data_IF_338640124073
#
_entry.id   IF_338640124073
#
_cell.length_a   1.000
_cell.length_b   1.000
_cell.length_c   1.000
_cell.angle_alpha   90.00
_cell.angle_beta   90.00
_cell.angle_gamma   90.00
#
_symmetry.space_group_name_H-M   'P 1'
#
loop_
_entity.id
_entity.type
_entity.pdbx_description
1 polymer ?
#
# COMPACT_ATOMS: atom_id res chain seq x y z
N UNK A 1 -13.72 5.82 16.37
CA UNK A 1 -12.45 5.28 15.52
C UNK A 1 -11.94 4.25 15.93
N UNK A 2 -11.28 4.04 14.68
CA UNK A 2 -10.23 2.46 14.68
C UNK A 2 -9.11 2.85 15.46
N UNK A 3 -8.59 1.72 16.60
CA UNK A 3 -7.33 2.22 16.94
C UNK A 3 -6.56 0.79 16.86
N UNK A 4 -5.36 0.89 17.24
CA UNK A 4 -4.51 -0.14 17.45
C UNK A 4 -4.10 -0.32 18.71
N UNK A 5 -3.99 -1.26 19.69
CA UNK A 5 -3.23 -1.51 20.80
C UNK A 5 -3.21 -3.01 21.42
N UNK A 6 -1.17 -2.72 21.35
CA UNK A 6 -0.86 -3.88 21.89
C UNK A 6 -0.45 -3.88 22.94
N UNK A 7 0.10 -5.23 23.18
CA UNK A 7 0.18 -5.91 24.88
C UNK A 7 1.26 -7.53 24.55
N UNK A 8 2.11 -7.35 25.57
CA UNK A 8 2.86 -8.60 25.71
C UNK A 8 1.49 -9.94 26.11
N UNK A 9 2.01 -11.14 24.80
CA UNK A 9 0.86 -12.09 25.46
C UNK A 9 1.46 -12.43 26.56
N UNK A 10 0.75 -12.66 27.42
CA UNK A 10 1.05 -13.42 28.52
C UNK A 10 1.23 -15.26 28.53
N UNK A 11 2.27 -15.68 29.11
CA UNK A 11 2.19 -17.50 29.15
C UNK A 11 2.33 -17.62 27.75
N UNK A 12 3.66 -17.20 27.34
CA UNK A 12 4.14 -17.41 25.78
C UNK A 12 5.02 -18.34 25.94
N UNK A 13 5.58 -18.83 26.86
CA UNK A 13 6.30 -20.03 26.36
C UNK A 13 6.08 -21.31 25.24
N UNK A 14 6.93 -21.77 24.91
CA UNK A 14 6.98 -22.70 23.72
C UNK A 14 6.09 -23.63 23.81
N UNK A 15 6.17 -24.38 24.81
CA UNK A 15 5.61 -25.67 25.12
C UNK A 15 4.00 -25.17 25.78
N UNK A 16 3.60 -23.92 25.63
CA UNK A 16 2.29 -23.60 25.67
C UNK A 16 1.67 -22.99 24.76
N UNK A 17 2.51 -22.06 23.77
CA UNK A 17 1.90 -21.76 22.48
C UNK A 17 1.66 -22.93 21.72
N UNK A 18 2.91 -23.98 22.00
CA UNK A 18 2.81 -25.40 21.19
C UNK A 18 1.37 -26.20 21.54
N UNK A 19 0.84 -25.95 22.58
CA UNK A 19 -0.12 -26.42 22.90
C UNK A 19 -1.68 -26.03 22.72
N UNK A 20 -1.46 -24.66 22.42
CA UNK A 20 -2.66 -24.00 22.16
C UNK A 20 -2.70 -23.70 20.46
N UNK A 21 -1.70 -24.28 19.82
CA UNK A 21 -1.74 -24.47 18.01
C UNK A 21 -2.59 -24.53 17.33
N UNK A 22 -3.72 -25.44 17.61
CA UNK A 22 -5.10 -25.38 16.90
C UNK A 22 -5.96 -24.25 17.41
N UNK A 23 -5.37 -24.00 18.45
CA UNK A 23 -6.43 -22.40 18.84
C UNK A 23 -5.87 -21.12 18.12
N UNK A 24 -4.89 -21.12 17.47
CA UNK A 24 -3.59 -20.27 16.47
C UNK A 24 -4.22 -20.03 14.73
N UNK A 25 -4.37 -19.53 14.36
CA UNK A 25 -5.32 -19.31 12.61
C UNK A 25 -2.83 -18.83 11.97
N UNK A 26 -2.87 -19.93 11.70
CA UNK A 26 -0.98 -19.63 11.11
C UNK A 26 -1.11 -18.83 9.60
N UNK A 27 -2.22 -18.94 8.56
CA UNK A 27 -2.36 -18.55 7.43
C UNK A 27 -3.90 -17.70 7.13
N UNK A 28 -3.74 -16.39 7.94
CA UNK A 28 -4.61 -15.25 7.18
C UNK A 28 -4.86 -14.88 6.22
N UNK A 29 -6.51 -14.51 5.76
CA UNK A 29 -6.04 -13.87 4.52
C UNK A 29 -5.16 -12.56 3.76
N UNK A 30 -5.07 -11.82 5.14
CA UNK A 30 -4.28 -10.52 5.07
C UNK A 30 -2.88 -11.06 4.88
N UNK A 31 -2.65 -12.47 5.43
CA UNK A 31 -0.99 -12.85 4.95
C UNK A 31 -0.77 -12.72 3.05
N UNK A 32 0.31 -12.39 2.92
CA UNK A 32 1.16 -13.14 1.88
C UNK A 32 1.99 -14.41 1.77
N UNK A 33 1.75 -15.17 0.77
CA UNK A 33 2.83 -16.53 0.07
C UNK A 33 4.13 -15.92 0.94
N UNK A 34 4.45 -16.06 1.89
CA UNK A 34 6.01 -16.28 1.99
C UNK A 34 6.61 -17.22 1.66
N UNK A 35 8.35 -17.03 1.51
CA UNK A 35 9.00 -18.05 1.07
C UNK A 35 9.32 -18.80 2.21
N UNK A 36 9.28 -20.50 1.78
CA UNK A 36 9.83 -21.58 2.80
C UNK A 36 10.66 -21.29 3.47
N UNK A 37 10.93 -21.47 4.78
CA UNK A 37 12.34 -21.56 5.43
C UNK A 37 13.35 -22.43 4.97
N UNK A 38 14.74 -22.05 4.49
CA UNK A 38 15.16 -23.65 4.05
C UNK A 38 15.93 -24.15 5.85
N UNK A 39 16.28 -25.74 5.51
CA UNK A 39 16.38 -26.84 6.63
C UNK A 39 17.54 -26.16 8.03
N UNK A 40 18.57 -25.02 7.10
CA UNK A 40 19.58 -24.56 8.01
C UNK A 40 19.34 -23.23 8.80
N UNK A 41 18.28 -22.49 7.93
CA UNK A 41 17.63 -21.31 8.80
C UNK A 41 16.33 -21.65 9.89
N UNK A 42 16.01 -22.63 9.50
CA UNK A 42 14.81 -23.60 10.73
C UNK A 42 15.97 -24.13 11.90
N UNK A 43 17.13 -24.82 11.57
CA UNK A 43 18.02 -24.96 12.81
C UNK A 43 18.91 -23.53 13.54
N UNK A 44 19.33 -22.70 12.80
CA UNK A 44 19.61 -21.52 12.99
C UNK A 44 18.88 -20.71 14.40
N UNK A 45 17.26 -21.31 13.97
CA UNK A 45 16.24 -20.20 14.52
C UNK A 45 16.23 -21.75 16.49
N UNK A 46 16.41 -22.66 16.54
CA UNK A 46 16.42 -24.06 17.14
C UNK A 46 18.20 -23.13 18.30
N UNK A 47 18.78 -23.47 17.21
CA UNK A 47 20.42 -22.98 18.00
C UNK A 47 19.86 -21.66 19.17
N UNK A 48 19.60 -20.71 18.48
CA UNK A 48 19.34 -19.22 19.20
C UNK A 48 18.47 -19.33 20.23
N UNK A 49 17.45 -20.17 20.34
CA UNK A 49 16.78 -20.46 21.41
C UNK A 49 17.57 -21.31 22.78
N UNK A 50 17.76 -22.09 22.32
CA UNK A 50 19.00 -23.36 23.12
C UNK A 50 19.93 -22.54 23.88
N UNK A 51 20.53 -21.64 23.14
CA UNK A 51 21.61 -20.67 23.24
C UNK A 51 21.20 -18.93 24.02
N UNK A 52 19.87 -19.28 24.29
CA UNK A 52 19.58 -17.72 24.59
C UNK A 52 19.54 -16.96 23.64
N UNK A 53 19.86 -16.79 22.71
CA UNK A 53 19.66 -15.49 21.58
C UNK A 53 18.67 -14.68 21.72
N UNK A 54 18.52 -13.68 21.54
CA UNK A 54 17.45 -12.55 21.51
C UNK A 54 16.55 -12.88 19.95
N UNK A 55 15.47 -13.20 19.93
CA UNK A 55 14.92 -13.58 18.73
C UNK A 55 13.84 -12.52 18.19
N UNK A 56 13.77 -12.07 16.72
CA UNK A 56 12.81 -11.41 16.99
C UNK A 56 11.39 -11.32 17.31
N UNK A 57 10.31 -10.47 17.57
CA UNK A 57 8.98 -10.81 18.09
C UNK A 57 8.55 -11.30 17.16
N UNK A 58 7.58 -11.39 17.93
CA UNK A 58 6.38 -12.44 16.69
C UNK A 58 5.09 -11.84 16.94
N UNK A 59 4.01 -11.33 15.85
CA UNK A 59 2.89 -10.46 15.80
C UNK A 59 1.75 -11.55 15.82
N UNK A 60 1.05 -11.44 17.41
CA UNK A 60 -0.42 -12.01 16.98
C UNK A 60 -2.00 -11.20 17.07
N UNK A 61 -2.61 -11.22 15.95
CA UNK A 61 -3.68 -10.73 16.28
C UNK A 61 -4.52 -11.12 17.13
N UNK A 62 -5.21 -10.71 18.54
CA UNK A 62 -5.88 -10.78 19.13
C UNK A 62 -7.71 -11.07 18.26
N UNK A 63 -8.29 -11.57 18.82
CA UNK A 63 -9.56 -11.94 18.33
C UNK A 63 -10.72 -11.52 19.12
N UNK A 64 -12.01 -11.13 19.19
CA UNK A 64 -12.61 -10.33 19.94
C UNK A 64 -13.44 -11.35 20.64
N UNK A 65 -14.00 -11.44 21.69
CA UNK A 65 -14.65 -12.55 22.21
C UNK A 65 -15.92 -13.26 21.58
N UNK A 66 -16.94 -11.87 20.46
CA UNK A 66 -17.63 -12.44 19.92
C UNK A 66 -16.84 -13.57 18.42
N UNK A 67 -15.52 -12.86 18.16
CA UNK A 67 -15.10 -13.61 17.11
C UNK A 67 -14.57 -15.05 17.22
N UNK A 68 -13.70 -15.39 18.68
CA UNK A 68 -13.37 -16.37 19.53
C UNK A 68 -14.62 -17.50 19.32
N UNK A 69 -15.58 -17.15 19.32
CA UNK A 69 -17.15 -17.99 19.54
C UNK A 69 -17.27 -18.59 18.17
N UNK A 70 -17.25 -17.30 17.57
CA UNK A 70 -17.64 -18.20 16.25
C UNK A 70 -16.55 -19.24 15.22
N UNK A 71 -14.98 -18.47 15.32
CA UNK A 71 -14.61 -19.06 14.45
C UNK A 71 -14.01 -20.28 15.68
N UNK A 72 -13.62 -20.41 16.74
CA UNK A 72 -13.12 -21.14 17.87
C UNK A 72 -11.50 -21.40 17.66
N UNK A 73 -11.03 -19.87 17.45
CA UNK A 73 -9.39 -19.55 17.19
C UNK A 73 -9.22 -18.29 18.60
N UNK A 74 -8.67 -18.33 19.00
CA UNK A 74 -7.39 -17.33 20.16
C UNK A 74 -7.04 -16.31 19.05
N UNK A 75 -6.69 -16.66 18.44
CA UNK A 75 -5.18 -15.11 17.70
C UNK A 75 -5.34 -15.71 16.34
N UNK A 76 -4.88 -14.63 15.34
CA UNK A 76 -4.05 -15.02 14.29
C UNK A 76 -2.80 -14.36 13.95
N UNK A 77 -1.79 -15.28 13.04
CA UNK A 77 -0.77 -14.65 13.24
C UNK A 77 -0.26 -13.40 11.91
N UNK A 78 0.13 -12.36 12.69
CA UNK A 78 0.33 -10.87 11.76
C UNK A 78 1.91 -11.38 11.28
N UNK A 79 2.72 -11.56 11.98
CA UNK A 79 4.66 -11.77 11.49
C UNK A 79 4.69 -13.05 12.56
N UNK A 80 5.98 -13.67 11.91
CA UNK A 80 6.45 -14.78 12.33
C UNK A 80 6.14 -16.22 12.26
N UNK A 81 5.19 -16.18 11.19
CA UNK A 81 4.66 -17.91 10.96
C UNK A 81 6.00 -18.16 10.38
N UNK A 82 6.76 -18.38 10.08
CA UNK A 82 7.71 -19.20 10.08
C UNK A 82 8.93 -19.27 11.14
N UNK A 83 8.86 -18.98 11.99
CA UNK A 83 9.54 -19.07 13.31
C UNK A 83 8.78 -19.74 14.35
N UNK A 84 7.00 -19.57 13.97
CA UNK A 84 6.67 -20.61 15.29
C UNK A 84 6.48 -21.74 14.34
N UNK A 85 6.32 -21.94 13.05
CA UNK A 85 6.28 -23.44 12.32
C UNK A 85 7.32 -23.88 12.63
N UNK A 86 8.36 -23.20 12.59
CA UNK A 86 10.15 -24.39 12.78
C UNK A 86 9.92 -24.36 14.34
N UNK A 87 9.72 -23.99 15.37
CA UNK A 87 9.40 -24.75 16.54
C UNK A 87 8.78 -25.49 17.09
N UNK A 88 7.20 -25.76 16.09
CA UNK A 88 6.37 -26.50 16.25
C UNK A 88 7.19 -28.10 15.63
N UNK A 89 7.55 -27.48 14.02
CA UNK A 89 8.38 -28.45 13.83
C UNK A 89 9.19 -29.39 14.30
N UNK A 90 10.33 -28.62 15.38
CA UNK A 90 11.27 -28.87 15.95
C UNK A 90 10.20 -30.24 17.05
N UNK A 91 9.36 -29.47 17.68
CA UNK A 91 8.46 -30.11 18.39
C UNK A 91 7.98 -31.91 18.10
N UNK A 92 7.61 -31.20 17.36
CA UNK A 92 6.82 -32.39 16.01
C UNK A 92 8.10 -33.74 15.80
N UNK A 93 9.23 -33.52 15.89
CA UNK A 93 10.40 -34.30 15.63
C UNK A 93 10.93 -34.30 13.92
N UNK A 94 10.41 -32.95 13.18
CA UNK A 94 10.15 -33.00 11.79
C UNK A 94 11.90 -32.89 11.73
N UNK A 95 12.53 -32.70 12.55
CA UNK A 95 14.24 -32.53 12.01
C UNK A 95 14.71 -32.05 13.58
N UNK A 96 16.34 -32.13 13.60
CA UNK A 96 16.95 -32.57 14.20
C UNK A 96 18.10 -31.23 14.50
N UNK A 97 18.88 -30.73 15.57
CA UNK A 97 19.92 -29.78 15.52
C UNK A 97 21.02 -29.79 14.80
N UNK A 98 21.53 -28.96 14.00
CA UNK A 98 22.44 -28.72 12.70
C UNK A 98 23.57 -29.95 13.72
N UNK A 99 24.11 -30.23 12.18
CA UNK A 99 25.61 -31.23 13.01
C UNK A 99 26.84 -30.64 13.37
N UNK A 100 26.85 -29.19 13.38
CA UNK A 100 27.99 -28.39 13.95
C UNK A 100 27.29 -27.12 15.31
N UNK A 101 26.13 -27.96 15.72
CA UNK A 101 26.09 -27.31 16.97
C UNK A 101 26.08 -27.09 17.99
N UNK A 102 27.16 -26.20 18.54
CA UNK A 102 27.58 -26.07 20.06
C UNK A 102 26.52 -25.33 21.18
N UNK A 103 26.42 -25.88 21.83
CA UNK A 103 26.25 -25.62 23.16
C UNK A 103 26.72 -24.63 24.20
N UNK A 104 26.63 -23.06 24.25
CA UNK A 104 27.52 -22.36 25.12
C UNK A 104 27.38 -22.35 26.79
N UNK A 105 26.46 -22.54 26.92
CA UNK A 105 26.77 -23.20 28.51
C UNK A 105 27.38 -24.00 29.13
N UNK A 106 27.30 -25.06 28.07
CA UNK A 106 28.32 -26.35 28.54
C UNK A 106 29.35 -27.10 27.48
N UNK A 107 30.04 -26.75 26.67
CA UNK A 107 30.44 -27.13 25.08
C UNK A 107 31.08 -28.47 25.18
N UNK A 108 30.74 -29.00 26.59
CA UNK A 108 31.02 -30.42 26.46
C UNK A 108 29.85 -31.74 26.22
N UNK A 109 28.59 -30.74 26.10
CA UNK A 109 27.55 -31.86 25.75
C UNK A 109 27.33 -32.00 24.21
N UNK A 110 26.76 -32.81 24.01
CA UNK A 110 27.02 -33.31 22.42
C UNK A 110 25.72 -33.62 22.07
N UNK A 111 25.11 -32.49 21.66
CA UNK A 111 23.51 -32.19 21.24
C UNK A 111 23.53 -31.86 19.82
N UNK A 112 24.74 -31.66 18.71
CA UNK A 112 24.31 -31.97 17.60
C UNK A 112 23.66 -32.86 16.74
N UNK A 113 23.00 -32.76 16.05
CA UNK A 113 21.95 -33.98 15.49
C UNK A 113 20.91 -34.42 16.61
N UNK A 114 20.78 -33.84 17.19
CA UNK A 114 19.59 -34.49 18.19
C UNK A 114 18.13 -33.81 18.42
N UNK A 115 17.60 -34.61 17.98
CA UNK A 115 15.73 -34.35 18.10
C UNK A 115 15.47 -33.93 19.13
N UNK A 116 14.38 -33.02 19.39
CA UNK A 116 13.65 -33.13 20.49
C UNK A 116 13.32 -34.22 21.44
N UNK A 117 13.22 -35.73 20.95
CA UNK A 117 12.94 -36.20 22.14
C UNK A 117 14.27 -36.91 22.79
N UNK A 118 15.45 -37.16 21.52
CA UNK A 118 16.41 -37.54 22.22
C UNK A 118 16.91 -36.72 23.01
N UNK A 119 16.81 -35.19 23.06
CA UNK A 119 17.52 -34.07 24.32
C UNK A 119 16.20 -34.49 25.70
N UNK A 120 15.18 -35.48 25.49
CA UNK A 120 14.20 -35.16 26.59
C UNK A 120 14.34 -36.81 27.14
N UNK A 121 15.39 -37.78 25.86
CA UNK A 121 15.84 -38.78 26.88
C UNK A 121 17.21 -38.51 27.53
N UNK A 122 18.09 -37.53 26.63
CA UNK A 122 19.84 -37.93 27.02
C UNK A 122 20.11 -36.41 27.40
N UNK A 123 19.36 -35.14 27.43
CA UNK A 123 19.86 -34.15 28.30
C UNK A 123 17.99 -33.61 28.64
N UNK A 124 17.62 -34.23 29.66
CA UNK A 124 16.19 -33.39 30.17
C UNK A 124 16.59 -31.69 30.65
N UNK A 125 17.32 -32.04 31.09
CA UNK A 125 17.55 -29.99 31.68
C UNK A 125 17.86 -29.28 30.59
N UNK A 126 18.36 -29.87 29.52
CA UNK A 126 18.55 -28.52 28.06
C UNK A 126 16.78 -28.86 27.46
N UNK A 127 16.13 -30.10 27.48
CA UNK A 127 14.74 -29.94 27.12
C UNK A 127 14.09 -29.17 27.71
N UNK A 128 14.38 -28.66 29.20
CA UNK A 128 12.89 -27.90 29.87
C UNK A 128 13.48 -27.01 29.50
N UNK A 129 15.09 -26.23 29.28
CA UNK A 129 15.16 -25.26 29.16
C UNK A 129 14.54 -24.77 27.90
N UNK A 130 14.78 -25.41 26.40
CA UNK A 130 13.98 -24.69 25.00
C UNK A 130 12.53 -25.09 25.89
N UNK A 131 11.75 -25.94 26.54
CA UNK A 131 10.33 -25.68 26.67
C UNK A 131 9.81 -24.18 27.35
N UNK A 132 10.70 -23.63 28.32
CA UNK A 132 10.39 -22.79 29.36
C UNK A 132 10.74 -21.44 28.66
N UNK A 133 11.35 -21.45 27.26
CA UNK A 133 11.58 -20.55 26.95
C UNK A 133 10.13 -19.48 26.63
N UNK A 134 10.33 -18.31 27.12
CA UNK A 134 9.13 -17.52 26.74
C UNK A 134 9.33 -16.46 25.28
N UNK A 135 8.41 -17.05 24.33
CA UNK A 135 8.27 -16.34 23.21
C UNK A 135 8.13 -15.01 23.22
N UNK A 136 9.09 -14.12 22.52
CA UNK A 136 8.48 -12.40 22.71
C UNK A 136 7.30 -12.11 21.28
N UNK A 137 6.22 -12.66 22.03
CA UNK A 137 4.44 -12.24 21.11
C UNK A 137 3.92 -11.27 21.76
N UNK A 138 3.66 -10.71 20.89
CA UNK A 138 3.50 -9.30 21.26
C UNK A 138 1.54 -9.52 20.76
N UNK A 139 0.62 -9.50 21.69
CA UNK A 139 -0.83 -9.62 20.79
C UNK A 139 -1.31 -8.00 20.18
N UNK A 140 -1.99 -7.87 19.23
CA UNK A 140 -2.65 -6.93 18.26
C UNK A 140 -4.69 -6.91 18.75
N UNK A 141 -5.07 -5.79 19.37
CA UNK A 141 -6.03 -5.47 19.11
C UNK A 141 -6.42 -4.59 18.29
N UNK A 142 -7.33 -4.94 17.40
CA UNK A 142 -8.09 -3.84 16.66
C UNK A 142 -9.30 -4.78 16.13
N UNK A 143 -10.95 -4.10 15.84
CA UNK A 143 -11.17 -4.14 14.41
C UNK A 143 -11.65 -4.14 13.41
N UNK A 144 -10.55 -3.90 13.01
CA UNK A 144 -10.41 -2.94 11.69
C UNK A 144 -8.51 -3.61 10.85
N UNK A 145 -9.26 -4.65 10.09
CA UNK A 145 -8.10 -5.20 9.31
C UNK A 145 -7.22 -4.44 8.50
N UNK A 146 -7.55 -3.50 8.03
CA UNK A 146 -6.96 -2.83 7.16
C UNK A 146 -5.46 -1.77 8.09
N UNK A 147 -5.95 -1.86 9.55
CA UNK A 147 -4.87 -1.23 9.99
C UNK A 147 -3.97 -2.68 10.74
N UNK A 148 -4.49 -4.16 10.78
CA UNK A 148 -3.72 -4.94 10.48
C UNK A 148 -2.94 -4.97 9.51
N UNK A 149 -3.52 -4.95 8.36
CA UNK A 149 -2.91 -4.86 6.83
C UNK A 149 -1.27 -3.86 7.00
N UNK A 150 -1.84 -2.84 7.26
CA UNK A 150 -1.03 -1.36 7.32
C UNK A 150 0.27 -2.07 8.57
N UNK A 151 0.39 -2.44 9.43
CA UNK A 151 1.07 -2.82 10.40
C UNK A 151 2.07 -4.08 9.84
N UNK A 152 1.30 -4.43 9.41
CA UNK A 152 1.79 -6.05 9.19
C UNK A 152 2.98 -5.51 7.63
N UNK A 153 2.56 -4.59 7.04
CA UNK A 153 3.41 -4.21 6.26
C UNK A 153 4.40 -3.14 6.10
N UNK A 154 4.64 -2.51 7.41
CA UNK A 154 5.28 -1.97 7.88
C UNK A 154 6.10 -2.47 8.64
N UNK A 155 5.73 -3.87 9.43
CA UNK A 155 6.75 -4.61 10.00
C UNK A 155 7.98 -5.48 8.88
N UNK A 156 7.56 -5.88 7.92
CA UNK A 156 8.25 -6.20 6.81
C UNK A 156 9.20 -5.10 5.59
N UNK A 157 8.09 -4.21 5.49
CA UNK A 157 8.91 -3.81 4.32
C UNK A 157 9.67 -2.18 4.54
N UNK A 158 9.60 -1.86 6.18
CA UNK A 158 10.07 -0.05 6.34
C UNK A 158 9.13 0.72 5.83
N UNK A 159 8.13 0.31 4.67
CA UNK A 159 6.93 1.83 3.88
C UNK A 159 5.77 1.68 3.51
N UNK A 160 5.05 1.43 4.19
CA UNK A 160 3.55 0.71 4.23
C UNK A 160 2.84 1.42 2.64
N UNK A 161 2.77 0.31 1.68
CA UNK A 161 1.51 0.52 0.50
C UNK A 161 0.66 1.84 0.80
N UNK A 162 1.02 2.66 -0.57
CA UNK A 162 0.38 3.56 -0.66
C UNK A 162 -1.09 3.36 -1.26
N UNK A 163 -1.57 4.01 -1.08
CA UNK A 163 -3.35 4.23 -1.81
C UNK A 163 -3.63 3.73 -3.45
N UNK A 164 -2.35 3.97 -4.27
CA UNK A 164 -2.68 3.59 -5.71
C UNK A 164 -1.81 1.66 -5.53
N UNK A 165 -0.90 1.73 -4.88
CA UNK A 165 -0.08 0.54 -4.63
C UNK A 165 -1.61 -0.29 -4.18
N UNK A 166 -2.27 -0.27 -3.05
CA UNK A 166 -3.63 -1.06 -2.39
C UNK A 166 -4.86 -0.86 -3.57
N UNK A 167 -4.56 0.22 -4.23
CA UNK A 167 -5.94 -0.12 -5.03
C UNK A 167 -5.53 -1.34 -6.41
N UNK A 168 -4.41 -1.17 -6.89
CA UNK A 168 -3.76 -1.86 -7.60
C UNK A 168 -3.45 -3.53 -7.29
N UNK A 169 -3.97 -3.87 -6.14
CA UNK A 169 -3.43 -5.48 -5.73
C UNK A 169 -5.19 -5.86 -5.32
N UNK A 170 -6.21 -4.51 -5.67
CA UNK A 170 -7.73 -5.32 -6.02
C UNK A 170 -8.05 -6.22 -6.85
N UNK A 171 -7.33 -6.16 -8.21
CA UNK A 171 -7.12 -6.60 -9.54
C UNK A 171 -8.59 -6.28 -9.96
N UNK A 172 -9.01 -7.43 -11.26
CA UNK A 172 -10.40 -6.80 -12.26
C UNK A 172 -9.81 -6.04 -13.49
N UNK A 173 -11.50 -5.78 -13.53
CA UNK A 173 -11.48 -5.37 -14.85
C UNK A 173 -11.03 -3.49 -14.98
N UNK A 174 -11.90 -2.96 -14.07
CA UNK A 174 -11.02 -1.30 -13.99
C UNK A 174 -9.68 -1.30 -13.43
N UNK A 175 -9.11 -2.09 -12.77
CA UNK A 175 -7.54 -2.06 -12.12
C UNK A 175 -6.31 -2.54 -13.34
N UNK A 176 -7.01 -3.48 -14.75
CA UNK A 176 -6.29 -4.06 -15.98
C UNK A 176 -6.27 -2.43 -16.77
N UNK A 177 -7.21 -1.96 -16.47
CA UNK A 177 -7.60 -0.63 -17.29
C UNK A 177 -6.78 0.46 -17.12
N UNK A 178 -6.46 0.63 -15.60
CA UNK A 178 -5.74 1.61 -15.02
C UNK A 178 -4.22 1.35 -15.57
N UNK A 179 -3.91 0.60 -15.22
CA UNK A 179 -2.55 0.01 -16.07
C UNK A 179 -2.37 0.24 -17.17
N UNK A 180 -3.63 0.11 -18.12
CA UNK A 180 -2.79 0.18 -19.51
C UNK A 180 -3.05 1.82 -19.65
N UNK A 181 -3.88 2.20 -19.55
CA UNK A 181 -3.76 3.91 -19.80
C UNK A 181 -2.37 4.45 -19.24
N UNK A 182 -2.56 3.98 -17.98
CA UNK A 182 -0.61 4.41 -17.35
C UNK A 182 0.47 3.96 -18.12
N UNK A 183 0.08 3.47 -19.33
CA UNK A 183 1.09 3.39 -20.58
C UNK A 183 0.89 4.13 -21.60
N UNK A 184 0.12 4.67 -21.48
CA UNK A 184 0.01 5.57 -23.07
C UNK A 184 1.08 6.37 -23.15
N UNK A 185 1.70 7.28 -24.26
CA UNK A 185 2.35 7.49 -24.75
C UNK A 185 2.44 9.00 -23.89
N UNK A 186 1.68 9.88 -23.42
CA UNK A 186 1.77 10.57 -22.58
C UNK A 186 2.14 10.32 -21.32
N UNK A 187 2.17 9.85 -20.55
CA UNK A 187 2.62 9.53 -19.40
C UNK A 187 3.73 8.63 -19.02
N UNK A 188 4.82 8.21 -20.49
CA UNK A 188 5.94 7.68 -20.70
C UNK A 188 6.76 8.38 -21.24
N UNK A 189 6.24 9.67 -22.21
CA UNK A 189 7.26 10.66 -22.94
C UNK A 189 7.24 12.19 -22.25
N UNK A 190 5.70 12.42 -22.10
CA UNK A 190 5.28 13.56 -21.56
C UNK A 190 5.49 14.36 -20.20
N UNK A 191 4.45 13.45 -19.43
CA UNK A 191 4.88 13.77 -17.95
C UNK A 191 6.18 13.36 -17.00
N UNK A 192 6.84 14.42 -16.37
CA UNK A 192 7.78 14.63 -15.72
C UNK A 192 8.24 14.28 -14.48
N UNK A 193 7.21 13.67 -13.49
CA UNK A 193 7.42 13.11 -12.45
C UNK A 193 7.60 11.52 -13.02
N UNK A 194 8.04 10.73 -11.98
CA UNK A 194 8.21 9.70 -12.17
C UNK A 194 7.47 8.30 -12.01
N UNK A 195 7.35 7.26 -12.55
CA UNK A 195 6.06 6.65 -11.82
C UNK A 195 6.44 5.60 -10.52
N UNK A 196 7.28 6.17 -9.45
CA UNK A 196 7.68 5.69 -8.52
C UNK A 196 6.15 5.99 -7.52
N UNK A 197 6.21 4.30 -7.30
CA UNK A 197 5.01 3.76 -6.61
C UNK A 197 3.33 4.08 -6.95
N UNK A 198 3.61 4.01 -8.23
CA UNK A 198 2.37 3.75 -8.99
C UNK A 198 1.68 5.00 -9.14
N UNK A 199 2.49 6.49 -9.23
CA UNK A 199 1.65 7.39 -9.61
C UNK A 199 1.31 7.63 -10.97
N UNK A 200 1.62 7.12 -11.68
CA UNK A 200 1.10 7.18 -13.16
C UNK A 200 -0.41 6.25 -12.94
N UNK A 201 -0.47 5.32 -12.27
CA UNK A 201 -1.45 4.71 -12.04
C UNK A 201 -2.87 5.68 -11.29
N UNK A 202 -2.05 6.02 -10.05
CA UNK A 202 -2.73 7.19 -9.23
C UNK A 202 -3.64 8.23 -10.68
N UNK A 203 -2.66 8.98 -11.21
CA UNK A 203 -3.12 9.95 -12.29
C UNK A 203 -4.61 9.09 -13.09
N UNK A 204 -3.81 7.87 -13.91
CA UNK A 204 -5.01 6.64 -14.87
C UNK A 204 -5.71 6.81 -13.87
N UNK A 205 -5.93 6.31 -12.96
CA UNK A 205 -7.46 6.18 -12.12
C UNK A 205 -7.98 7.33 -11.83
N UNK A 206 -7.41 8.46 -11.94
CA UNK A 206 -9.15 10.02 -11.68
C UNK A 206 -9.06 10.05 -12.91
N UNK A 207 -8.65 10.04 -14.04
CA UNK A 207 -9.24 9.95 -15.43
C UNK A 207 -10.35 9.14 -15.56
N UNK A 208 -9.83 7.80 -15.37
CA UNK A 208 -11.38 7.20 -15.29
C UNK A 208 -12.46 7.50 -14.75
N UNK A 209 -12.34 8.01 -13.18
CA UNK A 209 -12.94 8.06 -12.75
C UNK A 209 -14.09 9.55 -13.14
N UNK A 210 -13.34 10.40 -13.63
CA UNK A 210 -13.80 11.79 -14.59
C UNK A 210 -15.02 11.00 -15.33
N UNK A 211 -14.41 9.82 -16.28
CA UNK A 211 -15.32 9.35 -17.37
C UNK A 211 -16.70 8.77 -16.82
N UNK A 212 -16.18 7.81 -15.62
CA UNK A 212 -17.48 7.20 -15.29
C UNK A 212 -18.09 8.11 -14.10
N UNK A 213 -17.46 9.39 -13.45
CA UNK A 213 -18.60 10.36 -12.67
C UNK A 213 -19.20 10.87 -13.89
N UNK A 214 -19.03 11.51 -14.84
CA UNK A 214 -19.50 11.93 -16.06
C UNK A 214 -20.85 10.56 -16.97
N UNK A 215 -20.76 9.69 -16.91
CA UNK A 215 -21.30 8.65 -17.25
C UNK A 215 -22.43 8.41 -16.45
N UNK A 216 -22.53 8.25 -15.00
CA UNK A 216 -23.34 7.95 -14.17
C UNK A 216 -24.24 9.05 -13.81
N UNK A 217 -23.30 10.32 -13.73
CA UNK A 217 -24.24 11.71 -12.97
C UNK A 217 -24.19 12.80 -13.83
N UNK A 218 -23.35 12.82 -14.56
CA UNK A 218 -23.37 14.21 -15.75
C UNK A 218 -22.79 15.27 -14.74
N UNK A 219 -21.83 14.74 -13.83
CA UNK A 219 -20.97 16.10 -12.79
C UNK A 219 -19.82 15.12 -12.55
N UNK A 220 -18.54 16.47 -12.13
CA UNK A 220 -17.59 15.63 -11.77
C UNK A 220 -17.53 15.98 -10.04
N UNK A 221 -16.48 14.76 -9.36
CA UNK A 221 -16.64 14.30 -8.52
C UNK A 221 -15.71 14.27 -7.58
N UNK A 222 -15.11 14.70 -5.89
CA UNK A 222 -14.19 14.39 -5.55
C UNK A 222 -13.29 12.98 -5.94
N UNK A 223 -11.96 13.42 -6.37
CA UNK A 223 -11.06 12.49 -6.90
C UNK A 223 -9.98 12.07 -6.18
N UNK A 224 -10.70 11.61 -4.46
CA UNK A 224 -9.94 10.98 -2.89
C UNK A 224 -9.54 9.94 -3.01
N UNK A 225 -9.16 9.16 -2.35
CA UNK A 225 -9.16 7.72 -2.10
C UNK A 225 -10.70 6.93 -2.10
N UNK A 226 -11.40 7.08 -1.11
CA UNK A 226 -12.40 6.65 -1.06
C UNK A 226 -13.18 6.24 -2.57
N UNK A 227 -13.87 7.29 -3.38
CA UNK A 227 -14.34 6.90 -4.55
C UNK A 227 -13.18 6.60 -5.40
N UNK A 228 -12.42 6.59 -5.84
CA UNK A 228 -11.12 5.94 -6.21
C UNK A 228 -11.66 4.26 -6.14
N UNK A 229 -11.37 3.90 -4.97
CA UNK A 229 -11.56 2.78 -4.54
C UNK A 229 -12.67 2.12 -4.67
N UNK A 230 -13.61 2.76 -4.24
CA UNK A 230 -15.29 2.23 -4.83
C UNK A 230 -15.34 2.02 -6.28
N UNK A 231 -14.96 3.38 -7.19
CA UNK A 231 -15.25 2.71 -8.27
C UNK A 231 -14.34 1.93 -8.90
N UNK A 232 -13.17 0.74 -8.31
CA UNK A 232 -12.32 -0.11 -8.70
C UNK A 232 -13.30 -1.05 -8.30
N UNK A 233 -13.49 -1.33 -6.59
CA UNK A 233 -14.63 -2.30 -6.00
C UNK A 233 -15.54 -2.38 -7.48
N UNK A 234 -16.67 -1.59 -7.63
CA UNK A 234 -17.61 -1.60 -8.04
C UNK A 234 -17.29 -2.10 -10.08
N UNK A 235 -16.67 -1.90 -10.47
CA UNK A 235 -16.29 -1.48 -12.07
C UNK A 235 -15.23 -3.18 -11.82
N UNK A 236 -15.01 -4.08 -10.85
CA UNK A 236 -14.04 -5.48 -10.68
C UNK A 236 -14.47 -6.38 -11.86
N UNK A 237 -15.54 -6.72 -11.99
CA UNK A 237 -15.85 -7.85 -12.79
C UNK A 237 -17.06 -7.13 -13.81
N UNK A 238 -17.09 -8.13 -14.54
CA UNK A 238 -19.35 -7.61 -15.91
C UNK A 238 -19.30 -6.49 -16.50
N UNK A 239 -18.08 -5.18 -16.35
CA UNK A 239 -18.39 -4.04 -17.16
C UNK A 239 -17.22 -4.02 -18.01
N UNK A 240 -16.77 -4.57 -18.77
CA UNK A 240 -15.73 -4.59 -19.80
C UNK A 240 -15.93 -3.52 -21.01
N UNK A 241 -17.48 -3.46 -21.16
CA UNK A 241 -17.54 -2.88 -22.58
C UNK A 241 -17.72 -1.50 -22.36
N UNK A 242 -18.21 -0.92 -21.53
CA UNK A 242 -18.13 0.05 -20.90
C UNK A 242 -17.04 0.68 -20.88
N UNK A 243 -16.16 0.21 -19.53
CA UNK A 243 -14.77 0.65 -19.34
C UNK A 243 -13.59 0.84 -19.98
N UNK A 244 -14.33 -0.17 -21.64
CA UNK A 244 -13.74 -0.16 -22.97
C UNK A 244 -13.98 1.35 -23.34
N UNK A 245 -15.22 1.69 -23.50
CA UNK A 245 -15.39 2.97 -23.68
C UNK A 245 -15.27 4.17 -23.51
N UNK A 246 -14.78 4.00 -22.01
CA UNK A 246 -13.82 4.99 -20.96
C UNK A 246 -12.68 5.10 -21.67
N UNK A 247 -12.08 4.12 -21.88
CA UNK A 247 -10.67 3.73 -22.02
C UNK A 247 -10.12 4.94 -24.06
N UNK A 248 -11.22 4.19 -24.38
CA UNK A 248 -11.46 5.16 -25.56
C UNK A 248 -11.40 6.56 -25.65
N UNK A 249 -12.30 7.05 -24.59
CA UNK A 249 -12.16 8.74 -24.88
C UNK A 249 -10.89 8.85 -24.35
N UNK A 250 -10.36 8.46 -23.31
CA UNK A 250 -9.35 8.77 -22.43
C UNK A 250 -7.97 8.97 -23.72
N UNK A 251 -8.05 7.62 -24.23
CA UNK A 251 -6.88 7.64 -24.93
C UNK A 251 -6.82 8.74 -25.95
N UNK A 252 -8.05 9.23 -26.10
CA UNK A 252 -8.21 10.09 -27.42
C UNK A 252 -7.82 11.49 -27.22
N UNK A 253 -8.32 11.81 -25.73
CA UNK A 253 -7.33 13.17 -25.19
C UNK A 253 -6.22 13.25 -24.73
N UNK A 254 -5.97 11.86 -24.00
CA UNK A 254 -4.50 11.55 -24.03
C UNK A 254 -2.96 11.93 -24.97
N UNK A 255 -3.99 11.19 -26.49
CA UNK A 255 -3.01 11.73 -27.59
C UNK A 255 -2.91 13.43 -28.11
N UNK A 256 -4.25 14.11 -28.12
CA UNK A 256 -4.18 15.45 -28.09
C UNK A 256 -3.25 16.42 -27.22
N UNK A 257 -3.27 15.69 -25.88
CA UNK A 257 -2.22 16.15 -25.00
C UNK A 257 -0.99 15.60 -25.17
N UNK A 258 -0.80 14.60 -25.42
CA UNK A 258 0.73 14.40 -25.81
C UNK A 258 1.00 14.78 -26.84
N UNK A 259 0.40 15.43 -28.19
CA UNK A 259 0.78 16.44 -29.12
C UNK A 259 0.88 17.96 -29.08
N UNK A 260 0.63 17.95 -27.70
CA UNK A 260 0.52 19.52 -27.29
C UNK A 260 1.96 19.77 -26.65
N UNK A 261 2.11 18.89 -25.56
CA UNK A 261 3.36 19.51 -24.52
C UNK A 261 4.54 18.23 -24.91
N UNK A 262 5.94 18.80 -24.87
CA UNK A 262 6.95 18.22 -25.01
C UNK A 262 7.47 17.11 -23.57
N UNK A 263 8.78 16.30 -24.51
CA UNK A 263 9.30 15.27 -23.64
C UNK A 263 9.51 15.91 -22.07
N UNK A 264 9.01 15.53 -20.85
CA UNK A 264 9.22 15.42 -19.49
C UNK A 264 9.08 16.98 -19.26
N UNK A 265 7.82 17.40 -20.01
CA UNK A 265 7.49 18.83 -20.25
C UNK A 265 7.22 19.45 -18.16
N UNK A 266 7.51 20.61 -18.01
CA UNK A 266 7.74 21.71 -16.98
C UNK A 266 6.48 21.29 -16.36
N UNK A 267 5.42 21.67 -17.39
CA UNK A 267 3.83 22.21 -17.03
C UNK A 267 3.42 20.70 -16.64
N UNK A 268 3.61 19.61 -16.50
CA UNK A 268 3.38 18.07 -16.06
C UNK A 268 4.70 17.60 -15.16
N UNK A 269 4.50 18.33 -14.15
CA UNK A 269 5.24 18.04 -13.43
C UNK A 269 5.24 17.75 -11.61
N UNK A 270 3.56 17.34 -11.38
CA UNK A 270 3.20 17.13 -10.59
C UNK A 270 1.61 16.23 -10.49
N UNK A 271 1.33 15.49 -9.96
CA UNK A 271 -0.34 14.87 -10.39
C UNK A 271 -1.18 15.88 -10.11
N UNK A 272 -1.37 16.47 -9.71
CA UNK A 272 -2.71 17.36 -9.50
C UNK A 272 -3.11 17.86 -10.45
N UNK A 273 -2.19 18.83 -11.72
CA UNK A 273 -2.49 19.14 -12.67
C UNK A 273 -3.00 18.53 -14.14
N UNK A 274 -2.97 16.94 -13.69
CA UNK A 274 -3.02 16.03 -15.03
C UNK A 274 -4.46 15.94 -15.53
N UNK A 275 -5.71 16.07 -13.72
CA UNK A 275 -6.78 15.89 -14.18
C UNK A 275 -7.31 17.49 -14.70
N UNK A 276 -7.04 18.57 -13.92
CA UNK A 276 -7.21 19.77 -14.52
C UNK A 276 -6.62 19.86 -16.16
N UNK A 277 -5.59 19.74 -16.36
CA UNK A 277 -5.49 19.99 -18.22
C UNK A 277 -6.11 18.79 -18.97
N UNK A 278 -6.64 17.20 -18.39
CA UNK A 278 -7.64 16.48 -18.77
C UNK A 278 -9.02 17.04 -19.65
N UNK A 279 -9.12 17.74 -18.18
CA UNK A 279 -10.81 18.37 -18.34
C UNK A 279 -10.97 19.37 -19.39
N UNK A 280 -9.38 20.50 -19.42
CA UNK A 280 -9.84 21.71 -19.98
C UNK A 280 -9.39 21.30 -21.61
N UNK A 281 -8.70 20.30 -21.72
CA UNK A 281 -8.66 19.62 -23.55
C UNK A 281 -9.83 18.63 -23.59
N UNK A 282 -10.96 18.03 -22.86
CA UNK A 282 -12.25 17.81 -22.88
C UNK A 282 -12.79 18.55 -23.32
N UNK A 283 -13.24 20.07 -22.69
CA UNK A 283 -13.86 21.21 -22.46
C UNK A 283 -13.47 22.01 -24.10
N UNK A 284 -12.07 21.43 -24.38
CA UNK A 284 -11.69 22.18 -25.62
C UNK A 284 -12.30 21.99 -27.26
N UNK A 285 -12.31 20.36 -26.73
CA UNK A 285 -12.51 19.59 -28.08
C UNK A 285 -14.17 19.57 -28.19
N UNK A 286 -14.81 19.96 -27.26
CA UNK A 286 -16.30 19.73 -27.27
C UNK A 286 -16.55 21.21 -27.52
N UNK A 287 -16.08 22.05 -27.40
CA UNK A 287 -15.82 23.98 -27.92
C UNK A 287 -15.21 23.97 -29.01
N UNK A 288 -14.90 22.92 -30.20
CA UNK A 288 -13.49 23.27 -31.23
C UNK A 288 -12.87 24.49 -31.34
N UNK A 289 -12.12 24.10 -29.98
CA UNK A 289 -11.08 24.79 -29.76
C UNK A 289 -9.62 24.19 -29.11
N UNK A 290 -8.67 25.01 -29.90
CA UNK A 290 -7.06 24.36 -29.95
C UNK A 290 -6.15 25.23 -28.98
N UNK A 291 -5.93 24.16 -28.01
CA UNK A 291 -5.37 24.63 -26.88
C UNK A 291 -3.55 24.51 -27.07
N UNK A 292 -2.95 25.82 -27.03
CA UNK A 292 -1.62 26.26 -27.44
C UNK A 292 -0.84 26.28 -25.95
N UNK A 293 0.36 25.15 -26.13
CA UNK A 293 1.34 25.04 -25.22
C UNK A 293 2.00 26.28 -25.12
N UNK A 294 2.12 27.37 -25.43
CA UNK A 294 2.71 28.51 -25.19
C UNK A 294 1.75 29.54 -24.29
N UNK A 295 0.72 29.50 -24.75
CA UNK A 295 -0.81 29.70 -23.44
C UNK A 295 -0.61 29.55 -22.25
N UNK A 296 -0.17 27.91 -22.13
CA UNK A 296 -0.34 27.30 -21.10
C UNK A 296 1.02 27.32 -20.26
N UNK A 297 2.26 27.84 -21.03
CA UNK A 297 3.25 28.05 -20.49
C UNK A 297 3.36 29.73 -20.13
N UNK A 298 2.52 30.36 -20.70
CA UNK A 298 2.53 32.10 -20.18
C UNK A 298 1.89 31.94 -19.07
N UNK A 299 0.51 31.38 -19.07
CA UNK A 299 -0.20 31.26 -17.80
C UNK A 299 0.41 30.49 -16.51
N UNK A 300 1.41 29.74 -16.27
CA UNK A 300 2.25 29.13 -15.38
C UNK A 300 3.09 30.32 -14.64
N UNK A 301 3.85 30.69 -15.85
CA UNK A 301 4.55 32.16 -15.82
C UNK A 301 3.88 33.05 -15.22
N UNK A 302 2.34 33.46 -15.44
CA UNK A 302 1.64 34.64 -14.78
C UNK A 302 1.91 34.41 -13.46
N UNK A 303 1.15 33.28 -13.09
CA UNK A 303 0.54 32.63 -11.90
C UNK A 303 2.31 33.08 -10.94
N UNK A 304 3.13 32.51 -11.48
CA UNK A 304 4.42 32.39 -10.68
C UNK A 304 4.42 34.28 -10.64
N UNK A 305 4.90 34.71 -11.61
CA UNK A 305 5.33 36.40 -11.13
C UNK A 305 4.02 36.92 -9.95
N UNK A 306 2.41 36.44 -10.02
CA UNK A 306 1.75 37.19 -9.20
C UNK A 306 2.28 36.70 -7.96
N UNK A 307 2.53 35.53 -8.10
CA UNK A 307 2.96 34.89 -6.07
C UNK A 307 3.81 36.16 -5.92
N UNK A 308 5.03 36.17 -6.52
CA UNK A 308 6.46 36.82 -6.03
C UNK A 308 5.69 38.44 -5.90
N UNK A 309 5.19 38.70 -6.56
CA UNK A 309 4.61 40.09 -6.49
C UNK A 309 4.15 40.45 -5.08
N UNK A 310 2.92 38.93 -5.16
CA UNK A 310 1.81 39.16 -3.58
C UNK A 310 3.11 39.32 -2.44
N UNK A 311 3.92 38.76 -2.28
CA UNK A 311 5.12 38.25 -1.33
C UNK A 311 5.37 40.05 -1.09
N UNK A 312 5.45 41.02 -1.95
CA UNK A 312 6.12 42.59 -1.77
C UNK A 312 5.02 43.49 -1.74
N UNK A 313 3.56 43.30 -2.38
CA UNK A 313 2.52 44.16 -2.72
C UNK A 313 1.10 42.89 -2.44
N UNK A 314 0.78 42.30 -1.30
CA UNK A 314 -0.25 41.32 -1.48
C UNK A 314 -1.61 42.38 -2.21
N UNK A 315 -1.56 43.53 -1.80
CA UNK A 315 -2.77 44.24 -2.33
C UNK A 315 -3.26 44.58 -3.59
N UNK A 316 -2.16 44.12 -4.39
CA UNK A 316 -2.01 44.87 -5.65
C UNK A 316 -1.95 43.26 -6.78
N UNK A 317 -1.83 42.37 -6.01
CA UNK A 317 -1.85 40.78 -6.50
C UNK A 317 -3.42 40.39 -7.17
N UNK A 318 -3.11 39.75 -8.32
CA UNK A 318 -4.53 38.99 -8.96
C UNK A 318 -4.77 37.60 -8.09
N UNK A 319 -6.24 37.68 -7.02
CA UNK A 319 -6.66 36.91 -6.55
C UNK A 319 -7.05 35.35 -7.05
N UNK A 320 -7.39 35.28 -8.35
CA UNK A 320 -7.94 34.54 -9.32
C UNK A 320 -6.70 33.72 -9.25
N UNK A 321 -5.34 33.92 -9.41
CA UNK A 321 -3.86 33.63 -9.50
C UNK A 321 -3.33 32.94 -8.30
N UNK A 322 -3.70 33.80 -7.56
CA UNK A 322 -3.25 33.62 -6.04
C UNK A 322 -3.89 31.90 -5.38
N UNK A 323 -5.39 32.21 -6.12
CA UNK A 323 -6.12 31.35 -5.75
C UNK A 323 -5.86 29.60 -6.04
N UNK A 324 -5.66 30.26 -7.58
CA UNK A 324 -5.13 28.96 -8.17
C UNK A 324 -3.91 28.47 -7.87
N UNK A 325 -3.00 28.97 -7.55
CA UNK A 325 -1.63 28.50 -6.77
C UNK A 325 -1.62 28.06 -5.79
N UNK A 326 -2.80 28.12 -4.56
CA UNK A 326 -3.13 27.87 -3.80
C UNK A 326 -3.60 26.20 -3.97
N UNK A 327 -4.76 26.26 -4.57
CA UNK A 327 -5.22 25.14 -4.56
C UNK A 327 -5.12 24.07 -5.33
N UNK A 328 -3.47 24.39 -6.55
CA UNK A 328 -2.51 23.73 -6.97
C UNK A 328 -1.77 22.71 -5.85
N UNK A 329 -1.70 23.32 -4.74
CA UNK A 329 -0.88 22.91 -3.68
C UNK A 329 -1.82 22.13 -2.66
N UNK A 330 -2.55 22.68 -2.05
CA UNK A 330 -3.65 21.85 -1.41
C UNK A 330 -5.26 21.26 -1.69
N UNK A 331 -5.63 20.39 -0.97
CA UNK A 331 -7.12 19.89 -1.80
C UNK A 331 -6.80 19.45 -3.38
N UNK A 332 -5.98 19.27 -3.78
CA UNK A 332 -6.03 19.13 -5.59
C UNK A 332 -6.52 17.93 -5.76
N UNK A 333 -7.96 17.24 -4.80
CA UNK A 333 -8.32 15.71 -5.29
C UNK A 333 -9.70 16.36 -4.84
N UNK A 334 -10.09 17.79 -4.41
CA UNK A 334 -11.56 18.23 -4.03
C UNK A 334 -12.15 19.01 -5.67
N UNK A 335 -13.48 18.57 -5.69
CA UNK A 335 -13.85 19.18 -6.83
C UNK A 335 -14.44 20.58 -6.68
N UNK A 336 -14.53 20.85 -5.64
CA UNK A 336 -14.67 22.44 -5.63
C UNK A 336 -13.34 23.39 -6.33
N UNK A 337 -11.65 22.66 -6.05
CA UNK A 337 -10.66 23.10 -6.04
C UNK A 337 -10.44 22.88 -7.40
N UNK A 338 -10.66 21.63 -8.27
CA UNK A 338 -10.36 20.82 -9.39
C UNK A 338 -11.51 22.08 -10.69
N UNK A 339 -12.74 22.37 -10.43
CA UNK A 339 -13.30 23.25 -11.25
C UNK A 339 -13.05 24.38 -10.47
N UNK A 340 -12.94 25.25 -9.90
CA UNK A 340 -11.81 26.42 -9.42
C UNK A 340 -10.71 26.76 -10.28
N UNK A 341 -9.30 25.65 -10.77
CA UNK A 341 -8.63 25.79 -11.34
C UNK A 341 -9.18 25.65 -12.35
N UNK A 342 -9.93 24.71 -12.83
CA UNK A 342 -10.52 24.66 -14.47
C UNK A 342 -10.88 26.06 -14.92
N UNK A 343 -11.85 26.65 -14.19
CA UNK A 343 -12.51 27.86 -14.78
C UNK A 343 -11.18 29.01 -14.73
N UNK A 344 -10.41 29.31 -13.83
CA UNK A 344 -9.31 30.61 -13.93
C UNK A 344 -8.56 30.02 -15.04
N UNK A 345 -8.51 28.62 -15.35
CA UNK A 345 -6.75 28.67 -16.37
C UNK A 345 -7.68 28.78 -17.71
N UNK A 346 -8.94 28.10 -17.92
CA UNK A 346 -10.11 28.44 -18.88
C UNK A 346 -10.15 29.97 -19.59
N UNK A 347 -10.57 30.56 -18.58
CA UNK A 347 -10.83 32.14 -18.62
C UNK A 347 -9.71 32.82 -19.04
N UNK A 348 -8.28 32.30 -18.47
CA UNK A 348 -7.10 32.75 -18.98
C UNK A 348 -6.83 32.33 -20.38
N UNK A 349 -6.93 31.22 -21.30
CA UNK A 349 -6.87 30.64 -22.24
C UNK A 349 -7.89 31.44 -23.43
N UNK A 350 -8.69 31.53 -23.12
CA UNK A 350 -9.86 32.16 -24.07
C UNK A 350 -9.53 33.70 -23.83
N UNK A 351 -8.96 34.51 -23.52
CA UNK A 351 -8.02 35.90 -23.41
C UNK A 351 -6.73 35.65 -24.48
#
# INVERSE_FOLDING_TARGET
>A
MSYIETFPVQHSTIIRIYSDKDDIVVDPEYQRNGGVWTPEKKQLLIDSILNNYDIPKIYFHQFSREERQEKQKTYAIIDGKQRIETIWSFVEGKFCLSDDFEYQDNPNLKLAGLSYEDLAKEYPKVRIKFDSFVLPIIGVQTDDLDLIEDMFSRLNEAVPLNSAEKRNAFGGDMVNEVRKISKHSFFIKNVKFPNNRYQHYESAAKLLLVEVASHESGKLIDTKKVYLDHMVKQYKSGSIAIISQFEKTINEHLTTMSDCFTEKDILLKAQGVIVVYYLLFKWAKENDFKIKRSKLLEFSDFVKQNREQAELDYANADYDLLEYDRLSQHGTNDVSNIKERLRILSDYILK
#
